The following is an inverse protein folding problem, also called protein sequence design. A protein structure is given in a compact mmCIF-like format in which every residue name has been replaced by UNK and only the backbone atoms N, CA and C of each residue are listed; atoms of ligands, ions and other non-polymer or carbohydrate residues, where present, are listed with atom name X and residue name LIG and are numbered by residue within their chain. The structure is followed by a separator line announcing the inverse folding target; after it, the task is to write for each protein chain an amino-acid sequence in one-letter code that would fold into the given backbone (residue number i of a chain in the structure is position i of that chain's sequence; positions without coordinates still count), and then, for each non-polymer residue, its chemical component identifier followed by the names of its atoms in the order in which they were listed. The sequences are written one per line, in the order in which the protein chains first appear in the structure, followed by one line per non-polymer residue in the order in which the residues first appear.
data_IF_198034651111
#
_entry.id   IF_198034651111
#
_cell.length_a   1.000
_cell.length_b   1.000
_cell.length_c   1.000
_cell.angle_alpha   90.00
_cell.angle_beta   90.00
_cell.angle_gamma   90.00
#
_symmetry.space_group_name_H-M   'P 1'
#
loop_
_entity.id
_entity.type
_entity.pdbx_description
1 polymer ?
#
# COMPACT_ATOMS: atom_id res chain seq x y z
N UNK A 1 18.61 -12.81 12.15
CA UNK A 1 19.54 -11.49 11.90
C UNK A 1 18.75 -10.06 11.37
N UNK A 2 18.52 -9.20 11.98
CA UNK A 2 18.00 -7.88 11.35
C UNK A 2 18.24 -7.47 10.17
N UNK A 3 17.95 -7.00 9.18
CA UNK A 3 18.34 -6.67 8.18
C UNK A 3 18.66 -5.00 8.08
N UNK A 4 19.10 -4.66 9.32
CA UNK A 4 19.55 -3.32 9.94
C UNK A 4 20.51 -2.71 9.15
N UNK A 5 20.60 -1.41 8.59
CA UNK A 5 21.93 -1.01 8.32
C UNK A 5 21.19 0.54 7.52
N UNK A 6 22.31 1.59 7.58
CA UNK A 6 22.21 2.72 7.32
C UNK A 6 21.30 3.19 5.48
N UNK A 7 21.17 2.19 5.20
CA UNK A 7 20.38 1.76 3.76
C UNK A 7 18.79 1.64 3.66
N UNK A 8 18.39 1.64 4.94
CA UNK A 8 17.22 0.65 5.24
C UNK A 8 16.28 1.33 5.69
N UNK A 9 15.36 1.69 5.34
CA UNK A 9 13.85 2.73 6.14
C UNK A 9 13.09 1.67 7.15
N UNK A 10 13.08 1.65 8.83
CA UNK A 10 12.88 1.04 9.17
C UNK A 10 12.09 1.97 10.88
N UNK A 11 11.93 3.20 10.28
CA UNK A 11 11.35 3.77 11.32
C UNK A 11 10.59 5.37 10.07
N UNK A 12 9.46 5.91 10.56
CA UNK A 12 9.06 7.32 10.08
C UNK A 12 10.17 8.04 10.00
N UNK A 13 10.72 8.36 10.91
CA UNK A 13 12.00 9.55 10.63
C UNK A 13 12.75 9.03 9.49
N UNK A 14 12.96 7.93 9.32
CA UNK A 14 13.98 7.42 8.15
C UNK A 14 13.32 7.43 6.98
N UNK A 15 12.12 7.10 6.56
CA UNK A 15 10.91 7.40 5.40
C UNK A 15 11.01 8.85 5.38
N UNK A 16 11.27 10.37 6.19
CA UNK A 16 11.43 11.09 5.89
C UNK A 16 12.37 11.80 5.58
N UNK A 17 13.27 10.97 5.99
CA UNK A 17 14.73 11.27 6.06
C UNK A 17 15.40 10.81 4.15
N UNK A 18 14.77 9.58 3.49
CA UNK A 18 14.80 8.94 2.59
C UNK A 18 14.23 9.92 1.59
N UNK A 19 13.37 10.22 1.79
CA UNK A 19 12.54 11.39 1.10
C UNK A 19 13.08 12.57 0.88
N UNK A 20 13.66 13.25 1.78
CA UNK A 20 14.33 14.26 1.62
C UNK A 20 15.69 14.15 1.43
N UNK A 21 16.46 13.36 1.39
CA UNK A 21 17.41 12.90 0.14
C UNK A 21 17.43 12.16 -1.05
N UNK A 22 16.31 11.43 -1.61
CA UNK A 22 16.10 11.29 -2.71
C UNK A 22 15.48 12.97 -3.86
N UNK A 23 14.92 13.53 -3.35
CA UNK A 23 14.40 15.14 -3.81
C UNK A 23 15.49 15.54 -3.84
N UNK A 24 16.72 16.11 -2.70
CA UNK A 24 17.77 16.60 -3.08
C UNK A 24 19.12 15.97 -3.81
N UNK A 25 18.81 14.85 -4.61
CA UNK A 25 19.10 13.85 -5.45
C UNK A 25 18.65 14.01 -6.79
N UNK A 26 17.36 14.65 -6.75
CA UNK A 26 16.67 14.87 -8.52
C UNK A 26 16.36 13.63 -8.27
N UNK A 27 15.97 12.77 -7.57
CA UNK A 27 15.59 11.28 -7.75
C UNK A 27 14.18 11.26 -8.20
N UNK A 28 13.58 11.99 -7.23
CA UNK A 28 12.23 12.27 -7.36
C UNK A 28 11.60 13.74 -7.33
N UNK A 29 10.86 14.16 -7.85
CA UNK A 29 10.13 15.58 -7.83
C UNK A 29 9.46 16.07 -6.17
N UNK A 30 9.77 17.02 -5.86
CA UNK A 30 9.18 18.06 -4.75
C UNK A 30 7.37 17.16 -4.88
N UNK A 31 6.42 16.97 -6.08
CA UNK A 31 5.40 16.56 -5.53
C UNK A 31 5.22 15.42 -5.46
N UNK A 32 6.04 14.54 -6.03
CA UNK A 32 6.10 13.37 -6.01
C UNK A 32 6.50 12.90 -4.28
N UNK A 33 7.45 13.54 -3.60
CA UNK A 33 7.59 13.65 -2.31
C UNK A 33 6.40 14.10 -1.35
N UNK A 34 5.88 15.18 -1.85
CA UNK A 34 4.18 15.72 -0.71
C UNK A 34 3.52 14.48 -1.16
N UNK A 35 3.07 13.89 -1.95
CA UNK A 35 2.16 12.64 -2.35
C UNK A 35 2.50 12.12 -1.70
N UNK A 36 3.72 11.72 -1.65
CA UNK A 36 4.05 10.28 -0.94
C UNK A 36 4.09 9.80 0.91
N UNK A 37 3.88 11.70 1.17
CA UNK A 37 3.51 11.57 2.65
C UNK A 37 2.29 11.81 2.58
N UNK A 38 1.56 12.82 1.60
CA UNK A 38 -0.30 12.44 1.75
C UNK A 38 -0.67 11.39 1.82
N UNK A 39 -0.03 10.62 1.50
CA UNK A 39 -0.44 8.40 0.92
C UNK A 39 -0.45 8.04 2.68
N UNK A 40 1.25 8.60 2.73
CA UNK A 40 0.92 7.50 4.30
C UNK A 40 0.24 8.27 5.38
N UNK A 41 -0.10 9.64 5.25
CA UNK A 41 -0.40 10.53 6.40
C UNK A 41 -2.20 9.53 6.41
N UNK A 42 -2.62 9.47 5.18
CA UNK A 42 -3.99 8.92 4.58
C UNK A 42 -3.76 7.37 5.44
N UNK A 43 -3.02 6.98 5.12
CA UNK A 43 -2.98 5.17 5.42
C UNK A 43 -2.98 4.88 7.24
N UNK A 44 -2.41 6.17 7.60
CA UNK A 44 -2.11 6.07 8.88
C UNK A 44 -3.76 6.83 9.20
N UNK A 45 -4.07 7.68 9.00
CA UNK A 45 -5.73 7.62 9.74
C UNK A 45 -6.74 6.93 9.03
N UNK A 46 -6.39 6.27 7.79
CA UNK A 46 -7.80 5.24 7.52
C UNK A 46 -7.44 3.88 8.37
N UNK A 47 -6.15 3.47 8.58
CA UNK A 47 -5.38 1.87 8.52
C UNK A 47 -5.63 2.01 10.37
N UNK A 48 -6.02 0.40 10.54
CA UNK A 48 -5.78 0.11 12.31
C UNK A 48 -4.07 -0.34 12.22
N UNK A 49 -3.77 -0.51 11.45
CA UNK A 49 -2.03 -0.37 11.93
C UNK A 49 -1.12 0.19 9.79
N UNK A 50 0.27 0.19 10.38
CA UNK A 50 1.04 0.73 8.98
C UNK A 50 2.15 0.17 9.27
N UNK A 51 2.95 -0.40 8.66
CA UNK A 51 4.09 -1.03 8.71
C UNK A 51 5.27 -0.34 7.57
N UNK A 52 5.84 0.19 7.93
CA UNK A 52 7.39 0.58 7.04
C UNK A 52 8.16 -0.64 7.22
N UNK A 53 8.15 -1.16 5.84
CA UNK A 53 9.09 -2.52 5.61
C UNK A 53 10.75 -2.06 5.92
N UNK A 54 11.23 -3.11 6.24
CA UNK A 54 12.85 -3.47 5.75
C UNK A 54 13.56 -3.04 4.41
N UNK A 55 12.72 -2.17 3.71
CA UNK A 55 13.28 -1.76 2.22
C UNK A 55 14.26 -0.82 1.93
N UNK A 56 15.25 -0.75 1.21
CA UNK A 56 16.09 -0.13 0.75
C UNK A 56 15.78 1.93 0.22
N UNK A 57 14.39 1.56 0.56
CA UNK A 57 13.40 3.02 0.09
C UNK A 57 12.48 3.27 0.73
N UNK A 58 11.85 4.58 1.52
CA UNK A 58 10.40 4.63 1.17
C UNK A 58 9.38 4.02 0.97
N UNK A 59 9.14 2.77 2.07
CA UNK A 59 7.91 1.85 1.86
C UNK A 59 7.21 1.75 2.86
N UNK A 60 5.84 1.79 2.49
CA UNK A 60 4.76 1.04 3.85
C UNK A 60 3.68 0.19 2.93
N UNK A 61 3.01 -0.50 4.19
CA UNK A 61 2.24 -1.12 3.73
C UNK A 61 0.89 -0.78 5.13
N UNK A 62 -0.17 -0.86 4.28
CA UNK A 62 -1.64 -0.55 5.15
C UNK A 62 -2.44 -1.80 5.79
N UNK A 63 -2.58 -2.17 6.54
CA UNK A 63 -3.51 -2.71 7.08
C UNK A 63 -4.59 -2.37 8.04
N UNK A 64 -5.86 -3.56 8.11
CA UNK A 64 -6.92 -2.74 9.01
C UNK A 64 -7.50 -4.39 9.42
N UNK A 65 -8.29 -4.04 10.76
CA UNK A 65 -8.25 -5.36 11.15
C UNK A 65 -9.03 -6.17 11.00
N UNK A 66 -10.23 -5.63 9.97
CA UNK A 66 -11.04 -6.87 9.03
C UNK A 66 -10.45 -7.66 8.63
N UNK A 67 -9.67 -7.75 7.91
CA UNK A 67 -8.91 -8.22 7.30
C UNK A 67 -7.40 -9.11 8.52
N UNK A 68 -7.08 -8.93 9.11
CA UNK A 68 -6.57 -9.78 10.13
C UNK A 68 -7.33 -10.69 10.57
N UNK A 69 -7.47 -11.45 10.00
CA UNK A 69 -7.72 -13.09 10.26
C UNK A 69 -6.33 -13.75 10.75
N UNK A 70 -6.63 -15.28 11.35
CA UNK A 70 -5.68 -15.84 11.77
C UNK A 70 -4.52 -16.16 10.93
N UNK A 71 -4.39 -15.95 9.68
CA UNK A 71 -3.48 -15.99 8.81
C UNK A 71 -1.83 -15.52 9.06
N UNK A 72 -0.90 -16.06 8.97
CA UNK A 72 0.29 -15.97 9.72
C UNK A 72 1.43 -14.64 9.25
N UNK A 73 0.79 -14.13 7.87
CA UNK A 73 1.77 -12.67 7.28
C UNK A 73 0.22 -11.97 7.13
N UNK A 74 -1.09 -11.56 8.24
CA UNK A 74 -1.61 -10.86 8.06
C UNK A 74 -1.60 -9.80 6.86
N UNK A 75 -2.67 -9.73 6.13
CA UNK A 75 -2.65 -9.39 4.53
C UNK A 75 -3.03 -7.89 4.66
N UNK A 76 -2.01 -7.40 4.63
CA UNK A 76 -2.35 -5.67 3.63
C UNK A 76 -3.10 -5.58 2.59
N UNK A 77 -4.07 -4.20 3.11
CA UNK A 77 -4.85 -3.90 2.04
C UNK A 77 -4.15 -3.02 1.13
N UNK A 78 -3.08 -2.22 1.06
CA UNK A 78 -2.31 -1.70 -0.42
C UNK A 78 -0.86 -1.85 0.39
N UNK A 79 0.41 -2.18 -0.38
CA UNK A 79 1.53 -1.00 0.08
C UNK A 79 2.02 0.22 -1.40
N UNK A 80 2.72 0.67 -0.46
CA UNK A 80 3.69 1.64 -1.65
C UNK A 80 4.60 2.28 -1.31
N UNK A 81 5.75 2.03 -2.45
CA UNK A 81 6.92 2.75 -2.44
C UNK A 81 7.38 4.04 -3.30
N UNK A 82 8.07 4.88 -2.64
CA UNK A 82 7.72 6.18 -3.36
C UNK A 82 8.90 6.68 -4.83
N UNK A 83 9.98 5.26 -4.86
CA UNK A 83 10.90 5.04 -5.96
C UNK A 83 10.21 3.78 -6.95
N UNK A 84 8.59 3.05 -6.47
CA UNK A 84 8.38 2.00 -7.08
C UNK A 84 7.45 1.91 -7.45
N UNK A 85 6.30 0.83 -6.68
CA UNK A 85 5.08 0.50 -7.20
C UNK A 85 4.17 1.15 -5.93
N UNK A 86 2.89 1.43 -6.08
CA UNK A 86 1.54 1.44 -5.59
C UNK A 86 1.15 -0.53 -5.65
N UNK A 87 0.83 -1.13 -4.86
CA UNK A 87 0.17 -2.56 -4.89
C UNK A 87 -1.18 -2.88 -4.31
N UNK A 88 -2.27 -3.52 -4.48
CA UNK A 88 -3.12 -3.43 -3.75
C UNK A 88 -2.80 -4.81 -3.90
N UNK A 89 -3.01 -5.83 -2.65
CA UNK A 89 -3.08 -7.25 -2.31
C UNK A 89 -4.41 -7.93 -2.46
N UNK A 90 -3.87 -9.34 -2.86
CA UNK A 90 -5.45 -10.44 -3.00
C UNK A 90 -6.32 -10.85 -2.17
N UNK A 91 -7.74 -11.09 -2.57
CA UNK A 91 -8.82 -11.60 -0.97
C UNK A 91 -7.99 -12.81 -0.82
N UNK A 92 -7.41 -13.46 -1.83
CA UNK A 92 -6.44 -14.51 -1.38
C UNK A 92 -5.14 -14.93 -1.23
N UNK A 93 -4.12 -14.50 -0.34
CA UNK A 93 -2.54 -15.42 -0.65
C UNK A 93 -2.72 -16.91 -0.40
N UNK A 94 -1.95 -17.18 -1.75
CA UNK A 94 -1.48 -18.79 -1.89
C UNK A 94 -0.95 -19.14 -1.06
N UNK A 95 -1.62 -20.88 -0.37
CA UNK A 95 -1.51 -21.35 0.87
C UNK A 95 0.62 -21.01 0.99
N UNK A 96 1.30 -20.94 2.21
CA UNK A 96 2.53 -21.61 1.76
C UNK A 96 2.40 -23.04 3.01
N UNK A 97 1.68 -23.43 3.83
CA UNK A 97 1.38 -24.53 4.43
C UNK A 97 -0.59 -24.87 4.61
N UNK A 98 -0.87 -26.23 4.52
CA UNK A 98 -2.02 -27.03 4.02
C UNK A 98 -2.93 -26.73 5.49
N UNK A 99 -2.92 -26.03 6.56
CA UNK A 99 -3.15 -26.25 7.51
C UNK A 99 -4.24 -24.85 8.49
N UNK A 100 -4.16 -23.92 7.14
CA UNK A 100 -4.84 -23.02 8.13
C UNK A 100 -6.53 -21.89 7.55
N UNK A 101 -7.20 -22.33 7.89
CA UNK A 101 -8.54 -21.82 7.23
C UNK A 101 -8.24 -20.35 6.40
N UNK A 102 -8.52 -20.03 4.95
CA UNK A 102 -8.42 -19.29 4.44
C UNK A 102 -9.06 -17.65 4.77
N UNK A 103 -8.03 -16.72 5.39
CA UNK A 103 -9.14 -15.38 5.70
C UNK A 103 -10.06 -15.08 4.63
N UNK A 104 -11.36 -15.27 4.46
CA UNK A 104 -12.56 -15.37 3.59
C UNK A 104 -12.82 -13.68 3.35
N UNK A 105 -12.09 -12.89 2.75
CA UNK A 105 -12.75 -11.75 2.31
C UNK A 105 -13.42 -12.16 1.64
N UNK A 106 -14.32 -11.67 1.32
CA UNK A 106 -15.33 -11.59 0.21
C UNK A 106 -14.56 -11.38 -1.27
N UNK A 107 -14.86 -12.33 -1.95
CA UNK A 107 -14.40 -12.26 -3.20
C UNK A 107 -14.53 -10.87 -4.03
N UNK A 108 -16.15 -11.44 -4.04
CA UNK A 108 -17.01 -9.78 -4.79
C UNK A 108 -16.41 -8.55 -4.48
N UNK A 109 -16.21 -7.97 -3.10
CA UNK A 109 -15.73 -6.74 -2.52
C UNK A 109 -14.44 -6.33 -3.14
N UNK A 110 -13.33 -7.92 -2.94
CA UNK A 110 -11.87 -7.22 -3.62
C UNK A 110 -12.09 -7.22 -5.18
N UNK A 111 -12.77 -8.06 -5.54
CA UNK A 111 -12.79 -7.86 -7.49
C UNK A 111 -13.68 -6.28 -7.89
N UNK A 112 -14.11 -6.02 -6.82
CA UNK A 112 -14.89 -4.58 -7.63
C UNK A 112 -13.78 -3.67 -6.79
N UNK A 113 -13.32 -3.75 -5.57
CA UNK A 113 -12.26 -3.17 -5.29
C UNK A 113 -10.91 -2.82 -6.32
N UNK A 114 -10.57 -3.84 -6.77
CA UNK A 114 -9.66 -4.31 -7.90
C UNK A 114 -9.89 -3.69 -9.53
N UNK A 115 -11.53 -4.13 -9.46
CA UNK A 115 -11.62 -3.23 -11.02
C UNK A 115 -11.95 -1.79 -10.76
N UNK A 116 -12.39 -1.04 -9.12
CA UNK A 116 -11.95 0.64 -9.26
C UNK A 116 -10.43 1.02 -9.19
N UNK A 117 -9.79 -0.15 -8.81
CA UNK A 117 -8.31 0.83 -9.15
C UNK A 117 -7.27 0.43 -10.37
N UNK A 118 -8.23 -0.65 -11.36
CA UNK A 118 -8.02 -0.37 -12.65
C UNK A 118 -8.16 0.35 -13.39
N UNK A 119 -9.96 1.14 -13.07
CA UNK A 119 -9.74 2.16 -13.48
C UNK A 119 -9.36 3.55 -13.57
N UNK A 120 -8.13 3.34 -12.63
CA UNK A 120 -7.23 4.59 -12.86
C UNK A 120 -6.20 4.77 -13.70
N UNK A 121 -5.74 5.86 -14.15
CA UNK A 121 -5.18 6.19 -15.46
C UNK A 121 -3.82 5.25 -15.41
N UNK A 122 -2.75 4.74 -16.03
CA UNK A 122 -1.84 4.29 -16.38
C UNK A 122 -1.92 3.06 -15.46
N UNK A 123 -2.72 2.98 -14.88
CA UNK A 123 -2.82 0.81 -14.45
C UNK A 123 -3.35 0.05 -15.76
N UNK A 124 -2.45 -0.67 -15.91
CA UNK A 124 -2.90 -1.61 -17.01
C UNK A 124 -3.94 -2.26 -16.21
N UNK A 125 -4.99 -3.05 -17.31
CA UNK A 125 -6.02 -4.16 -17.59
C UNK A 125 -5.42 -5.16 -16.58
N UNK A 126 -6.32 -5.77 -15.91
CA UNK A 126 -5.32 -7.45 -14.97
C UNK A 126 -4.44 -6.97 -14.22
N UNK A 127 -3.74 -6.32 -14.18
CA UNK A 127 -2.58 -5.54 -13.02
C UNK A 127 -3.50 -5.23 -11.21
N UNK A 128 -2.56 -5.43 -10.80
CA UNK A 128 -3.19 -4.72 -9.13
C UNK A 128 -1.80 -4.39 -8.71
N UNK A 129 -0.74 -3.40 -9.93
CA UNK A 129 0.13 -2.19 -9.37
C UNK A 129 0.46 -1.81 -10.46
N UNK A 130 0.61 -0.01 -10.18
CA UNK A 130 1.02 0.94 -11.25
C UNK A 130 2.32 1.54 -10.30
N UNK A 131 3.00 2.30 -11.06
CA UNK A 131 4.17 3.36 -10.37
C UNK A 131 3.86 4.43 -9.65
N UNK A 132 4.24 4.89 -8.75
CA UNK A 132 3.80 6.01 -7.46
C UNK A 132 3.94 7.15 -8.69
N UNK A 133 4.81 6.93 -8.99
CA UNK A 133 5.01 8.65 -10.39
C UNK A 133 3.76 8.58 -11.50
N UNK A 134 3.70 7.26 -11.85
CA UNK A 134 2.42 7.17 -12.52
C UNK A 134 1.20 7.70 -11.83
N UNK A 135 0.79 7.28 -10.76
CA UNK A 135 -0.07 7.71 -10.12
C UNK A 135 -0.69 9.43 -9.79
N UNK A 136 0.77 10.01 -9.07
CA UNK A 136 1.14 10.89 -8.83
C UNK A 136 0.82 11.98 -10.10
N UNK A 137 1.34 11.69 -11.47
CA UNK A 137 1.42 12.60 -13.07
C UNK A 137 0.18 12.81 -13.23
N UNK A 138 -0.59 11.09 -13.45
CA UNK A 138 -1.60 11.27 -13.82
C UNK A 138 -2.96 12.21 -12.62
N UNK A 139 -2.53 12.49 -12.09
CA UNK A 139 -3.12 13.28 -10.60
C UNK A 139 -4.70 12.03 -10.16
N UNK A 140 -4.23 10.93 -10.11
CA UNK A 140 -5.26 9.67 -9.62
C UNK A 140 -4.95 9.09 -8.22
N UNK A 141 -4.23 10.58 -7.42
CA UNK A 141 -3.59 10.02 -6.08
C UNK A 141 -4.91 9.58 -5.08
N UNK A 142 -5.97 11.19 -5.40
CA UNK A 142 -6.93 11.16 -4.47
C UNK A 142 -8.35 9.80 -4.71
N UNK A 143 -8.31 10.03 -6.38
CA UNK A 143 -9.05 8.93 -6.66
C UNK A 143 -8.44 7.12 -5.97
N UNK A 144 -7.82 7.34 -6.38
CA UNK A 144 -6.86 5.82 -5.26
C UNK A 144 -7.32 5.84 -3.77
N UNK A 145 -7.19 7.23 -2.80
CA UNK A 145 -7.62 7.36 -1.44
C UNK A 145 -9.11 7.06 -1.20
N UNK A 146 -9.72 7.55 -2.53
CA UNK A 146 -11.45 7.58 -2.23
C UNK A 146 -11.46 5.73 -2.64
N UNK A 147 -10.74 5.19 -3.65
CA UNK A 147 -11.25 3.48 -3.75
C UNK A 147 -10.83 2.33 -2.76
N UNK A 148 -9.55 2.75 -1.62
CA UNK A 148 -9.45 2.41 -0.67
C UNK A 148 -10.12 2.56 0.72
N UNK A 149 -10.73 3.48 0.50
CA UNK A 149 -11.90 4.52 1.95
C UNK A 149 -12.89 3.90 1.64
N UNK A 150 -13.52 3.28 0.43
CA UNK A 150 -14.96 2.74 0.21
C UNK A 150 -14.54 1.20 0.64
N UNK A 151 -13.39 0.55 0.20
CA UNK A 151 -13.15 -0.99 0.51
C UNK A 151 -13.17 -0.81 1.99
N UNK A 152 -12.53 -0.60 2.36
CA UNK A 152 -12.04 -0.43 3.84
C UNK A 152 -13.51 -0.06 4.96
N UNK A 153 -14.34 0.97 4.63
CA UNK A 153 -15.87 0.54 5.29
C UNK A 153 -16.21 -0.29 4.44
N UNK A 154 -16.30 -1.19 3.46
CA UNK A 154 -17.25 -1.81 3.37
C UNK A 154 -16.93 -3.08 4.15
N UNK A 155 -15.83 -3.40 3.96
CA UNK A 155 -14.94 -4.56 5.10
C UNK A 155 -15.24 -4.09 6.45
N UNK A 156 -15.28 -3.21 7.01
CA UNK A 156 -15.76 -2.79 8.55
C UNK A 156 -17.06 -3.10 9.00
N UNK A 157 -18.08 -2.86 7.76
CA UNK A 157 -19.60 -2.80 8.03
C UNK A 157 -19.63 -4.17 7.68
N UNK A 158 -18.73 -5.33 7.31
CA UNK A 158 -19.80 -6.93 7.26
C UNK A 158 -18.58 -7.68 8.32
N UNK A 159 -17.84 -6.66 9.12
CA UNK A 159 -17.29 -7.86 10.08
C UNK A 159 -17.72 -7.11 11.72
#
# INVERSE_FOLDING_TARGET
MSRTGPEYVESESELYQDLDLKRKQGQISEEVSQAFIDLYDFAQDLGDDIEIGEAKNANFRMFVDAHRGDYQNNPSVFSANVSGLVKIWPAKMPYNRESEPPVGWDEQDYVDFKHAFQSLRGVPRGDQEVSFQTLVTERDLEEFKSIVEDYVTICREKS
#
